data_IF_330129741160
#
_entry.id   IF_330129741160
#
_cell.length_a   1.000
_cell.length_b   1.000
_cell.length_c   1.000
_cell.angle_alpha   90.00
_cell.angle_beta   90.00
_cell.angle_gamma   90.00
#
_symmetry.space_group_name_H-M   'P 1'
#
loop_
_entity.id
_entity.type
_entity.pdbx_description
1 polymer ?
#
# COMPACT_ATOMS: atom_id res chain seq x y z
N UNK A 1 -4.87 -17.07 13.71
CA UNK A 1 -4.57 -16.56 12.84
C UNK A 1 -3.20 -18.09 12.34
N UNK A 2 -3.52 -18.36 11.05
CA UNK A 2 -2.44 -19.73 10.35
C UNK A 2 -1.55 -19.08 9.51
N UNK A 3 -0.44 -18.29 9.91
CA UNK A 3 -0.12 -17.35 9.24
C UNK A 3 1.84 -17.32 9.67
N UNK A 4 2.92 -17.39 8.75
CA UNK A 4 3.58 -17.05 9.25
C UNK A 4 3.94 -16.02 10.26
N UNK A 5 5.09 -16.17 10.95
CA UNK A 5 5.37 -15.01 12.28
C UNK A 5 4.11 -14.27 12.99
N UNK A 6 2.69 -15.18 13.01
CA UNK A 6 1.64 -15.00 13.83
C UNK A 6 1.88 -15.00 15.19
N UNK A 7 2.86 -16.17 15.89
CA UNK A 7 3.21 -16.11 17.45
C UNK A 7 3.98 -14.82 17.70
N UNK A 8 4.92 -14.53 16.62
CA UNK A 8 5.72 -13.13 17.23
C UNK A 8 4.95 -12.38 17.28
N UNK A 9 4.01 -11.83 16.51
CA UNK A 9 3.29 -10.49 16.47
C UNK A 9 1.85 -10.33 17.14
N UNK A 10 1.98 -11.73 18.08
CA UNK A 10 0.15 -11.85 18.70
C UNK A 10 -0.45 -10.66 19.38
N UNK A 11 0.92 -9.83 20.42
CA UNK A 11 0.41 -8.70 21.11
C UNK A 11 -0.54 -7.68 20.28
N UNK A 12 0.65 -7.31 19.35
CA UNK A 12 0.49 -6.21 18.55
C UNK A 12 -0.81 -6.33 17.60
N UNK A 13 -0.64 -7.60 17.26
CA UNK A 13 -2.13 -8.15 16.57
C UNK A 13 -3.30 -8.09 17.35
N UNK A 14 -3.44 -8.32 18.59
CA UNK A 14 -4.46 -8.10 19.53
C UNK A 14 -4.42 -6.69 19.39
N UNK A 15 -3.83 -5.91 19.70
CA UNK A 15 -4.07 -4.81 19.68
C UNK A 15 -4.41 -4.00 19.03
N UNK A 16 -4.24 -4.25 17.48
CA UNK A 16 -4.99 -3.72 16.10
C UNK A 16 -6.34 -4.41 15.81
N UNK A 17 -6.36 -5.42 16.45
CA UNK A 17 -7.77 -6.00 16.29
C UNK A 17 -8.86 -5.38 17.21
N UNK A 18 -8.27 -5.36 18.37
CA UNK A 18 -9.25 -3.86 19.38
C UNK A 18 -9.61 -2.72 18.80
N UNK A 19 -8.27 -2.43 18.78
CA UNK A 19 -8.48 -0.69 17.47
C UNK A 19 -9.33 -0.72 16.76
N UNK A 20 -9.24 -2.27 15.88
CA UNK A 20 -10.15 -1.93 14.18
C UNK A 20 -11.52 -1.69 14.73
N UNK A 21 -11.74 -2.82 15.85
CA UNK A 21 -12.93 -3.22 16.08
C UNK A 21 -13.88 -1.68 17.08
N UNK A 22 -12.77 -1.62 17.79
CA UNK A 22 -13.10 -0.10 18.38
C UNK A 22 -13.41 1.08 17.62
N UNK A 23 -13.23 1.19 16.09
CA UNK A 23 -13.44 1.91 15.58
C UNK A 23 -14.84 1.44 14.43
N UNK A 24 -15.33 0.79 15.07
CA UNK A 24 -16.71 0.07 14.42
C UNK A 24 -16.58 -1.04 13.24
N UNK A 25 -15.36 -1.31 12.92
CA UNK A 25 -15.17 -2.43 11.91
C UNK A 25 -15.52 -3.92 12.35
N UNK A 26 -16.19 -4.18 11.30
CA UNK A 26 -16.46 -6.27 11.74
C UNK A 26 -15.17 -6.91 11.07
N UNK A 27 -14.84 -7.32 12.66
CA UNK A 27 -13.82 -8.58 11.87
C UNK A 27 -14.20 -9.85 11.45
N UNK A 28 -13.28 -10.48 10.42
CA UNK A 28 -13.31 -11.46 9.39
C UNK A 28 -12.52 -12.20 9.20
N UNK A 29 -12.23 -13.35 9.21
CA UNK A 29 -10.86 -13.98 8.26
C UNK A 29 -10.94 -14.43 7.23
N UNK A 30 -10.00 -13.69 6.55
CA UNK A 30 -9.77 -13.90 5.02
C UNK A 30 -8.21 -13.90 4.81
N UNK A 31 -7.72 -15.15 4.22
CA UNK A 31 -6.18 -15.49 3.55
C UNK A 31 -5.49 -16.07 5.09
N UNK A 32 -6.73 -16.55 6.11
CA UNK A 32 -6.01 -17.11 7.15
C UNK A 32 -5.43 -15.81 8.31
N UNK A 33 -6.23 -14.62 7.93
CA UNK A 33 -5.15 -13.57 8.91
C UNK A 33 -6.71 -12.56 9.25
N UNK A 34 -6.77 -11.60 10.35
CA UNK A 34 -8.12 -11.10 10.61
C UNK A 34 -7.85 -9.73 9.35
N UNK A 35 -8.82 -9.30 9.05
CA UNK A 35 -9.13 -8.77 7.88
C UNK A 35 -11.11 -7.25 8.20
N UNK A 36 -10.82 -6.67 8.44
CA UNK A 36 -11.72 -5.49 9.29
C UNK A 36 -12.57 -5.12 7.62
N UNK A 37 -13.77 -5.53 7.67
CA UNK A 37 -14.96 -4.82 6.59
C UNK A 37 -15.85 -3.61 7.42
N UNK A 38 -16.24 -2.97 6.31
CA UNK A 38 -17.50 -2.12 7.10
C UNK A 38 -18.46 -1.73 5.84
N UNK A 39 -19.48 -2.36 5.97
CA UNK A 39 -20.80 -2.74 5.15
C UNK A 39 -20.27 -3.67 4.20
N UNK A 40 -20.09 -4.54 4.32
CA UNK A 40 -19.62 -5.66 3.71
C UNK A 40 -18.14 -5.50 2.84
N UNK A 41 -17.65 -4.41 2.88
CA UNK A 41 -16.42 -4.28 2.00
C UNK A 41 -15.21 -4.21 2.62
N UNK A 42 -14.18 -4.55 2.17
CA UNK A 42 -12.66 -4.48 2.63
C UNK A 42 -11.87 -3.18 3.03
N UNK A 43 -11.84 -3.44 4.13
CA UNK A 43 -11.21 -1.94 4.89
C UNK A 43 -9.65 -2.04 5.48
N UNK A 44 -9.49 -3.11 6.19
CA UNK A 44 -7.91 -2.95 6.46
C UNK A 44 -7.35 -4.41 6.78
N UNK A 45 -6.48 -4.98 7.12
CA UNK A 45 -6.08 -6.12 6.95
C UNK A 45 -4.87 -6.40 7.75
N UNK A 46 -4.84 -7.47 9.12
CA UNK A 46 -3.65 -7.28 9.95
C UNK A 46 -2.54 -8.40 9.43
N UNK A 47 -1.21 -7.93 8.70
CA UNK A 47 -0.07 -8.42 8.02
C UNK A 47 1.15 -8.67 9.04
N UNK A 48 1.31 -9.51 9.59
CA UNK A 48 2.90 -10.09 10.19
C UNK A 48 3.55 -10.30 8.86
N UNK A 49 5.23 -9.77 9.06
CA UNK A 49 5.47 -9.88 8.27
C UNK A 49 6.90 -10.12 9.36
N UNK A 50 8.37 -10.68 8.57
CA UNK A 50 9.54 -11.49 9.35
C UNK A 50 9.61 -10.16 10.78
N UNK A 51 10.14 -9.03 10.31
CA UNK A 51 10.60 -7.70 10.93
C UNK A 51 9.52 -7.15 11.25
N UNK A 52 8.13 -6.89 11.10
CA UNK A 52 7.13 -5.88 11.20
C UNK A 52 5.60 -6.77 11.45
N UNK A 53 5.21 -5.55 12.22
CA UNK A 53 3.07 -6.21 11.97
C UNK A 53 2.58 -4.69 11.27
N UNK A 54 1.97 -5.21 10.22
CA UNK A 54 1.12 -4.56 9.44
C UNK A 54 0.03 -4.26 9.31
N UNK A 55 -0.76 -2.82 10.17
CA UNK A 55 -2.16 -2.63 9.78
C UNK A 55 -2.61 -2.26 8.11
N UNK A 56 -2.53 -3.26 7.29
CA UNK A 56 -2.71 -2.53 5.92
C UNK A 56 -3.88 -2.04 5.48
N UNK A 57 -4.33 -0.97 4.75
CA UNK A 57 -5.63 -0.81 4.21
C UNK A 57 -5.67 -0.99 2.63
N UNK A 58 -7.13 -1.73 2.15
CA UNK A 58 -7.46 -2.15 1.08
C UNK A 58 -6.88 -0.84 -0.07
N UNK A 59 -7.39 0.06 0.18
CA UNK A 59 -7.49 1.53 -0.70
C UNK A 59 -6.80 2.42 0.07
N UNK A 60 -5.73 2.24 1.07
CA UNK A 60 -5.06 3.58 1.69
C UNK A 60 -4.35 4.43 0.67
N UNK A 61 -4.40 4.26 -0.70
CA UNK A 61 -4.02 5.66 -1.33
C UNK A 61 -4.98 6.43 -1.53
N UNK A 62 -6.40 6.52 -1.19
CA UNK A 62 -7.65 6.97 -1.56
C UNK A 62 -7.87 7.56 -0.17
N UNK A 63 -7.44 7.00 0.79
CA UNK A 63 -7.38 8.24 1.82
C UNK A 63 -7.08 9.54 2.21
N UNK A 64 -7.72 10.10 2.85
CA UNK A 64 -7.39 11.39 3.38
C UNK A 64 -6.55 11.26 4.69
N UNK A 65 -5.67 11.93 4.36
CA UNK A 65 -4.11 11.70 5.64
C UNK A 65 -4.16 12.66 6.12
N UNK A 66 -4.67 13.54 7.18
CA UNK A 66 -4.73 14.72 7.39
C UNK A 66 -2.93 14.81 8.33
N UNK A 67 -2.83 13.57 9.34
CA UNK A 67 -1.92 13.42 9.92
C UNK A 67 -0.65 13.47 9.31
N UNK A 68 -0.55 13.03 7.66
CA UNK A 68 0.79 12.64 7.06
C UNK A 68 1.48 11.84 7.45
N UNK A 69 0.63 10.08 8.52
CA UNK A 69 1.62 8.91 8.59
C UNK A 69 1.82 8.04 7.26
N UNK A 70 1.03 8.13 6.48
CA UNK A 70 1.19 7.11 5.21
C UNK A 70 2.42 7.68 4.56
N UNK A 71 3.64 7.08 4.74
CA UNK A 71 4.43 7.09 3.70
C UNK A 71 5.37 7.77 1.95
N UNK A 72 3.60 6.81 1.40
CA UNK A 72 3.87 7.23 0.18
C UNK A 72 3.29 8.59 -0.07
N UNK A 73 2.52 9.21 0.41
CA UNK A 73 1.59 10.44 0.80
C UNK A 73 3.01 10.95 0.89
N UNK A 74 3.70 11.01 1.90
CA UNK A 74 4.65 12.42 2.37
C UNK A 74 5.79 12.27 1.28
N UNK A 75 5.95 11.38 0.14
CA UNK A 75 6.88 11.76 -0.68
C UNK A 75 6.30 12.40 -2.10
N UNK A 76 4.92 12.48 -2.05
CA UNK A 76 4.01 12.55 -3.19
C UNK A 76 3.80 14.21 -2.93
N UNK A 77 3.64 14.49 -1.96
CA UNK A 77 3.73 15.76 -1.07
C UNK A 77 4.97 16.92 -1.46
N UNK A 78 6.09 15.81 -1.00
CA UNK A 78 7.63 16.74 -1.02
C UNK A 78 8.02 17.58 -2.18
N UNK A 79 7.65 17.10 -3.48
CA UNK A 79 7.71 17.66 -4.45
C UNK A 79 6.31 17.68 -5.66
N UNK A 80 6.18 19.17 -5.72
CA UNK A 80 5.12 19.60 -6.00
C UNK A 80 4.65 18.82 -7.61
N UNK A 81 6.07 19.40 -8.40
CA UNK A 81 6.02 18.65 -9.30
C UNK A 81 5.85 17.22 -9.99
N UNK A 82 6.23 16.28 -9.14
CA UNK A 82 6.14 15.06 -9.03
C UNK A 82 4.40 14.57 -8.66
N UNK A 83 3.86 15.53 -7.86
CA UNK A 83 2.41 15.12 -7.46
C UNK A 83 1.63 15.48 -8.46
N UNK A 84 1.96 16.92 -9.20
CA UNK A 84 1.29 17.27 -10.34
C UNK A 84 1.05 16.46 -11.78
N UNK A 85 2.65 15.80 -12.27
CA UNK A 85 2.98 14.83 -12.83
C UNK A 85 2.06 12.95 -12.88
N UNK A 86 2.32 12.69 -11.09
CA UNK A 86 1.27 11.43 -11.07
C UNK A 86 -0.21 11.75 -11.24
N UNK A 87 -0.50 12.42 -10.41
CA UNK A 87 -1.91 13.44 -11.02
C UNK A 87 -2.23 13.36 -12.13
N UNK A 88 -1.44 13.59 -13.22
CA UNK A 88 -1.77 14.01 -14.97
C UNK A 88 -1.82 12.55 -15.04
N UNK A 89 -1.34 11.20 -14.43
CA UNK A 89 -1.35 10.03 -15.26
C UNK A 89 -2.65 9.70 -14.90
N UNK A 90 -3.48 8.78 -16.37
CA UNK A 90 -4.62 7.98 -16.24
C UNK A 90 -4.78 6.95 -14.85
N UNK A 91 -5.92 6.58 -14.62
CA UNK A 91 -5.99 5.59 -13.37
C UNK A 91 -5.21 4.57 -13.15
N UNK A 92 -4.97 4.23 -14.46
CA UNK A 92 -4.64 2.93 -15.23
C UNK A 92 -3.06 2.79 -14.85
N UNK A 93 -2.13 3.83 -15.78
CA UNK A 93 -1.16 4.33 -15.09
C UNK A 93 -0.75 4.82 -13.65
N UNK A 94 -1.51 5.55 -12.95
CA UNK A 94 -0.87 5.33 -11.53
C UNK A 94 -1.06 4.54 -10.91
N UNK A 95 -2.46 3.41 -11.40
CA UNK A 95 -2.40 1.88 -10.71
C UNK A 95 -0.68 0.97 -10.71
N UNK A 96 -0.48 0.91 -12.20
CA UNK A 96 0.93 0.02 -12.39
C UNK A 96 2.16 0.77 -11.04
N UNK A 97 1.86 1.84 -11.29
CA UNK A 97 3.30 2.44 -10.06
C UNK A 97 2.79 1.88 -8.57
N UNK A 98 1.59 1.74 -8.40
CA UNK A 98 1.19 1.81 -7.15
C UNK A 98 1.33 0.50 -6.79
N UNK A 99 0.95 -0.66 -7.79
CA UNK A 99 1.36 -1.69 -7.55
C UNK A 99 2.96 -2.58 -7.82
N UNK A 100 3.43 -1.75 -8.52
CA UNK A 100 5.08 -1.96 -8.27
C UNK A 100 5.74 -1.57 -7.18
N UNK A 101 5.43 -0.46 -6.44
CA UNK A 101 5.62 -0.70 -5.58
C UNK A 101 5.10 -1.40 -4.10
N UNK A 102 3.85 -1.19 -3.95
CA UNK A 102 3.31 -2.09 -2.62
C UNK A 102 3.60 -3.90 -2.53
N UNK A 103 3.96 -4.42 -4.21
CA UNK A 103 4.20 -5.82 -4.03
C UNK A 103 5.29 -6.37 -3.05
N UNK A 104 6.30 -4.83 -2.91
CA UNK A 104 7.88 -5.31 -2.11
C UNK A 104 6.97 -5.41 -0.75
N UNK A 105 7.68 -6.31 -0.27
CA UNK A 105 7.60 -7.00 0.80
C UNK A 105 8.38 -6.14 2.18
N UNK A 106 9.60 -5.81 1.96
CA UNK A 106 10.58 -4.80 2.84
C UNK A 106 10.19 -3.50 2.34
N UNK A 107 10.42 -2.59 3.64
CA UNK A 107 9.99 -1.50 3.32
C UNK A 107 11.41 -0.52 2.74
N UNK A 108 12.24 -0.68 2.63
CA UNK A 108 13.41 -0.42 1.96
C UNK A 108 13.13 -0.45 0.73
N UNK A 109 12.87 -1.87 0.35
CA UNK A 109 12.59 -2.24 -1.47
C UNK A 109 11.73 -0.68 -1.69
N UNK A 110 10.35 -1.11 -1.02
CA UNK A 110 9.23 0.07 -1.51
C UNK A 110 10.04 1.26 -1.19
N UNK A 111 10.70 1.95 -0.95
CA UNK A 111 11.46 3.48 -0.83
C UNK A 111 12.71 3.54 -2.15
N UNK A 112 13.13 2.30 -2.01
CA UNK A 112 14.33 2.52 -3.64
C UNK A 112 13.34 2.11 -4.91
N UNK A 113 12.08 1.31 -4.81
CA UNK A 113 11.42 1.44 -6.04
C UNK A 113 10.48 2.59 -6.34
N UNK A 114 10.09 3.55 -5.19
CA UNK A 114 9.16 4.72 -5.41
C UNK A 114 10.50 5.73 -5.83
N UNK A 115 11.46 5.83 -5.27
CA UNK A 115 13.17 6.70 -5.62
C UNK A 115 13.28 6.45 -7.26
N UNK A 116 12.89 5.16 -7.84
CA UNK A 116 13.43 4.87 -9.38
C UNK A 116 11.71 4.89 -10.43
N UNK A 117 10.68 5.14 -9.58
CA UNK A 117 9.82 5.62 -10.14
C UNK A 117 9.32 7.21 -10.36
N UNK A 118 10.24 7.95 -9.63
CA UNK A 118 10.20 9.45 -9.72
C UNK A 118 10.75 9.79 -11.34
N UNK A 119 12.01 9.37 -11.91
CA UNK A 119 11.74 9.61 -13.60
C UNK A 119 10.75 9.60 -14.47
N UNK A 120 10.11 8.19 -13.95
CA UNK A 120 9.58 7.57 -14.61
C UNK A 120 7.91 8.45 -14.84
N UNK A 121 7.63 8.55 -13.87
CA UNK A 121 6.68 9.65 -13.35
C UNK A 121 6.72 10.69 -14.06
N UNK A 122 7.50 11.37 -14.11
CA UNK A 122 8.17 13.05 -14.66
C UNK A 122 7.85 12.68 -15.89
N UNK A 123 8.01 11.49 -16.80
CA UNK A 123 7.88 11.27 -18.10
C UNK A 123 6.46 10.65 -18.89
N UNK A 124 5.50 10.87 -17.92
CA UNK A 124 4.14 10.66 -18.24
C UNK A 124 3.67 9.15 -18.70
N UNK A 125 4.86 8.21 -18.26
CA UNK A 125 3.77 6.75 -19.03
C UNK A 125 4.15 6.14 -17.30
N UNK A 126 3.09 4.79 -18.03
CA UNK A 126 2.84 3.74 -16.84
C UNK A 126 4.40 3.32 -16.40
N UNK A 127 3.99 2.44 -15.22
CA UNK A 127 5.46 1.71 -15.22
C UNK A 127 5.52 0.53 -15.65
N UNK A 128 4.17 -0.13 -15.86
CA UNK A 128 4.18 -1.17 -17.52
C UNK A 128 4.67 -1.20 -18.52
N UNK A 129 4.21 0.35 -18.80
CA UNK A 129 4.73 1.01 -20.05
C UNK A 129 6.79 1.13 -20.96
N UNK A 130 7.23 0.73 -19.59
CA UNK A 130 8.51 0.79 -19.31
C UNK A 130 8.71 -0.93 -19.40
N UNK A 131 8.16 -1.62 -19.24
CA UNK A 131 8.45 -3.14 -18.99
C UNK A 131 8.59 -3.93 -20.71
N UNK A 132 7.55 -3.29 -21.12
CA UNK A 132 7.12 -3.72 -22.71
C UNK A 132 8.48 -3.30 -23.42
N UNK A 133 9.61 -4.24 -23.60
CA UNK A 133 9.88 -3.91 -24.87
C UNK A 133 9.30 -3.64 -26.13
N UNK A 134 9.93 -3.02 -26.98
CA UNK A 134 9.10 -2.77 -28.66
C UNK A 134 8.61 -4.12 -29.02
N UNK A 135 7.36 -4.71 -28.79
CA UNK A 135 7.07 -5.88 -30.09
C UNK A 135 7.46 -5.41 -31.28
N UNK A 136 8.77 -6.31 -31.73
CA UNK A 136 9.59 -6.27 -32.80
C UNK A 136 8.31 -6.54 -33.24
N UNK A 137 7.97 -5.95 -34.77
CA UNK A 137 6.87 -6.49 -35.67
C UNK A 137 7.64 -7.38 -36.85
#
# INVERSE_FOLDING_TARGET
MKVPYAKKWQNETDALRKTAVGCGLVEAVKWGKPCFTYQKKNVAIVIPLKETCALAFFKGALLKDPKRILKLQVRLNAAPRLKAAFEALTPGRRKSYLFHISTAKRAETRATRAEKCVPMILSGRGFNEFRRAPRRS
#
